data_IF_129054956976
#
_entry.id   IF_129054956976
#
_cell.length_a   1.000
_cell.length_b   1.000
_cell.length_c   1.000
_cell.angle_alpha   90.00
_cell.angle_beta   90.00
_cell.angle_gamma   90.00
#
_symmetry.space_group_name_H-M   'P 1'
#
loop_
_entity.id
_entity.type
_entity.pdbx_description
1 polymer ?
#
# COMPACT_ATOMS: atom_id res chain seq x y z
N UNK A 1 -9.28 20.13 -32.41
CA UNK A 1 -10.24 21.62 -33.06
C UNK A 1 -9.34 22.33 -33.92
N UNK A 2 -9.96 22.90 -35.08
CA UNK A 2 -8.85 23.60 -35.67
C UNK A 2 -8.61 24.87 -35.01
N UNK A 3 -7.33 24.87 -35.38
CA UNK A 3 -5.98 25.98 -34.38
C UNK A 3 -6.47 27.62 -34.79
N UNK A 4 -7.59 27.35 -35.50
CA UNK A 4 -7.83 28.97 -35.59
C UNK A 4 -9.28 29.40 -35.20
N UNK A 5 -10.27 29.12 -34.13
CA UNK A 5 -10.99 29.23 -33.67
C UNK A 5 -10.53 29.83 -32.40
N UNK A 6 -11.14 30.40 -31.48
CA UNK A 6 -10.48 31.09 -30.19
C UNK A 6 -12.11 30.72 -29.42
N UNK A 7 -12.26 29.23 -29.39
CA UNK A 7 -12.93 28.45 -28.65
C UNK A 7 -13.15 28.63 -27.29
N UNK A 8 -12.14 28.92 -26.69
CA UNK A 8 -12.23 29.07 -25.24
C UNK A 8 -12.45 30.73 -24.51
N UNK A 9 -12.11 31.64 -25.64
CA UNK A 9 -12.62 32.84 -25.59
C UNK A 9 -14.48 32.84 -25.59
N UNK A 10 -14.94 32.34 -26.89
CA UNK A 10 -16.45 31.87 -27.22
C UNK A 10 -16.74 30.69 -25.93
N UNK A 11 -16.24 30.06 -25.30
CA UNK A 11 -16.84 28.88 -23.91
C UNK A 11 -17.10 30.09 -22.61
N UNK A 12 -15.88 30.64 -22.44
CA UNK A 12 -16.02 31.77 -21.48
C UNK A 12 -17.14 32.94 -21.55
N UNK A 13 -17.41 32.66 -22.91
CA UNK A 13 -18.84 34.34 -22.99
C UNK A 13 -20.22 33.53 -23.26
N UNK A 14 -20.38 32.29 -23.11
CA UNK A 14 -21.22 31.42 -23.79
C UNK A 14 -21.66 31.12 -24.96
N UNK A 15 -20.94 31.38 -25.48
CA UNK A 15 -21.26 31.52 -27.39
C UNK A 15 -20.69 30.07 -28.14
N UNK A 16 -20.06 29.09 -27.21
CA UNK A 16 -20.21 27.63 -27.35
C UNK A 16 -20.31 26.97 -26.50
N UNK A 17 -20.49 25.65 -26.21
CA UNK A 17 -20.72 24.27 -25.96
C UNK A 17 -19.66 23.42 -26.59
N UNK A 18 -18.72 23.15 -25.35
CA UNK A 18 -17.51 21.92 -25.77
C UNK A 18 -18.53 20.71 -25.41
N UNK A 19 -18.40 19.80 -26.48
CA UNK A 19 -18.27 18.43 -26.41
C UNK A 19 -17.52 17.76 -26.17
N UNK A 20 -16.96 17.13 -24.71
CA UNK A 20 -15.98 16.01 -24.67
C UNK A 20 -16.21 14.69 -24.71
N UNK A 21 -15.65 14.15 -25.16
CA UNK A 21 -15.44 12.82 -25.36
C UNK A 21 -15.56 11.98 -23.87
N UNK A 22 -16.12 12.37 -23.05
CA UNK A 22 -16.96 12.06 -21.95
C UNK A 22 -18.50 12.10 -22.13
N UNK A 23 -18.86 13.34 -22.77
CA UNK A 23 -20.46 13.67 -22.89
C UNK A 23 -20.89 12.98 -23.91
N UNK A 24 -19.96 12.02 -25.03
CA UNK A 24 -19.71 11.34 -25.75
C UNK A 24 -20.30 9.36 -25.65
N UNK A 25 -19.43 9.39 -24.47
CA UNK A 25 -19.87 8.00 -23.64
C UNK A 25 -21.02 7.59 -23.72
N UNK A 26 -21.15 6.17 -23.96
CA UNK A 26 -22.31 5.79 -23.87
C UNK A 26 -22.46 5.04 -21.99
N UNK A 27 -23.35 5.22 -21.53
CA UNK A 27 -23.54 4.61 -20.36
C UNK A 27 -24.01 2.83 -20.34
N UNK A 28 -23.52 2.00 -19.60
CA UNK A 28 -23.77 0.52 -19.54
C UNK A 28 -25.67 0.63 -19.82
N UNK A 29 -26.07 1.20 -19.02
CA UNK A 29 -27.55 1.10 -19.61
C UNK A 29 -28.30 1.42 -21.28
N UNK A 30 -27.60 2.71 -21.64
CA UNK A 30 -27.63 2.97 -22.83
C UNK A 30 -26.81 1.55 -23.95
N UNK A 31 -25.66 1.65 -23.25
CA UNK A 31 -25.46 -0.04 -24.40
C UNK A 31 -26.39 -1.08 -24.72
N UNK A 32 -27.16 -1.26 -23.13
CA UNK A 32 -28.06 -2.78 -23.48
C UNK A 32 -29.28 -2.13 -24.03
N UNK A 33 -29.78 -0.78 -23.88
CA UNK A 33 -30.70 -0.31 -24.80
C UNK A 33 -30.38 -0.37 -26.59
N UNK A 34 -28.90 -0.73 -27.00
CA UNK A 34 -28.63 -0.65 -28.34
C UNK A 34 -28.78 -2.45 -28.90
N UNK A 35 -28.60 -2.80 -27.84
CA UNK A 35 -28.23 -4.73 -28.22
C UNK A 35 -29.92 -4.72 -27.87
N UNK A 36 -30.40 -4.25 -27.04
CA UNK A 36 -32.48 -4.70 -27.14
C UNK A 36 -33.24 -4.16 -28.27
N UNK A 37 -33.01 -3.06 -28.47
CA UNK A 37 -33.25 -2.90 -29.93
C UNK A 37 -32.64 -3.00 -31.04
N UNK A 38 -32.12 -4.37 -30.97
CA UNK A 38 -31.64 -5.26 -32.29
C UNK A 38 -31.73 -7.07 -31.88
N UNK A 39 -32.53 -6.74 -31.06
CA UNK A 39 -33.48 -8.48 -30.31
C UNK A 39 -32.59 -9.39 -29.54
N UNK A 40 -31.47 -8.85 -28.76
CA UNK A 40 -30.60 -9.47 -27.79
C UNK A 40 -30.60 -8.84 -26.32
N UNK A 41 -31.31 -9.62 -25.53
CA UNK A 41 -31.32 -9.38 -24.11
C UNK A 41 -30.03 -10.13 -23.66
N UNK A 42 -29.16 -8.48 -23.08
CA UNK A 42 -27.51 -9.48 -22.97
C UNK A 42 -28.23 -9.59 -20.70
N UNK A 43 -27.40 -10.48 -20.39
CA UNK A 43 -27.33 -11.08 -19.02
C UNK A 43 -26.87 -9.93 -18.11
N UNK A 44 -26.75 -9.89 -16.83
CA UNK A 44 -26.25 -8.68 -16.31
C UNK A 44 -24.16 -8.97 -16.50
N UNK A 45 -23.95 -10.11 -16.45
CA UNK A 45 -22.92 -10.79 -16.58
C UNK A 45 -22.59 -10.07 -18.37
N UNK A 46 -23.34 -10.14 -18.97
CA UNK A 46 -22.94 -9.69 -20.80
C UNK A 46 -22.68 -8.42 -20.56
N UNK A 47 -23.71 -7.50 -20.09
CA UNK A 47 -23.29 -6.56 -19.73
C UNK A 47 -22.37 -5.39 -19.01
N UNK A 48 -21.87 -5.65 -18.12
CA UNK A 48 -20.65 -5.59 -17.30
C UNK A 48 -19.75 -5.89 -18.56
N UNK A 49 -19.44 -7.49 -18.92
CA UNK A 49 -18.41 -7.28 -19.73
C UNK A 49 -18.26 -6.64 -21.06
N UNK A 50 -19.08 -6.27 -21.58
CA UNK A 50 -19.53 -5.62 -22.64
C UNK A 50 -18.71 -4.16 -22.49
N UNK A 51 -19.07 -3.19 -21.15
CA UNK A 51 -19.13 -2.22 -20.69
C UNK A 51 -17.62 -1.91 -20.43
N UNK A 52 -17.09 -3.35 -19.83
CA UNK A 52 -15.76 -3.67 -19.17
C UNK A 52 -14.96 -2.99 -20.50
N UNK A 53 -15.22 -3.88 -21.60
CA UNK A 53 -14.22 -4.03 -22.97
C UNK A 53 -14.71 -2.68 -24.04
N UNK A 54 -15.90 -1.95 -23.72
CA UNK A 54 -16.00 -0.28 -24.69
C UNK A 54 -15.99 0.69 -23.96
N UNK A 55 -16.23 0.80 -22.60
CA UNK A 55 -15.85 1.87 -21.72
C UNK A 55 -16.87 2.80 -22.56
N UNK A 56 -17.66 2.36 -22.88
CA UNK A 56 -18.97 3.37 -23.46
C UNK A 56 -18.60 3.90 -24.99
N UNK A 57 -17.65 3.50 -25.49
CA UNK A 57 -17.15 3.80 -27.01
C UNK A 57 -17.90 3.23 -28.14
N UNK A 58 -19.10 4.10 -28.52
CA UNK A 58 -19.86 3.78 -29.56
C UNK A 58 -19.43 3.01 -30.78
N UNK A 59 -18.26 3.05 -31.10
CA UNK A 59 -17.61 2.38 -32.53
C UNK A 59 -17.78 0.29 -31.79
N UNK A 60 -17.06 0.66 -30.84
CA UNK A 60 -16.92 -0.91 -30.09
C UNK A 60 -18.31 -1.22 -29.53
N UNK A 61 -18.97 -0.83 -29.10
CA UNK A 61 -20.17 -1.24 -28.78
C UNK A 61 -20.93 -1.54 -30.11
N UNK A 62 -20.89 -0.92 -31.49
CA UNK A 62 -21.79 -1.54 -32.72
C UNK A 62 -20.60 -2.85 -33.03
N UNK A 63 -19.33 -2.82 -33.01
CA UNK A 63 -18.36 -4.09 -33.65
C UNK A 63 -19.04 -5.56 -32.41
N UNK A 64 -18.65 -4.80 -31.08
CA UNK A 64 -19.75 -6.14 -29.92
C UNK A 64 -21.04 -6.44 -30.79
N UNK A 65 -21.79 -5.73 -30.77
CA UNK A 65 -23.08 -6.26 -31.41
C UNK A 65 -23.11 -7.20 -32.83
N UNK A 66 -21.88 -6.27 -33.87
CA UNK A 66 -22.20 -7.16 -35.12
C UNK A 66 -21.73 -8.57 -34.33
N UNK A 67 -20.46 -8.63 -33.33
CA UNK A 67 -20.07 -9.94 -33.52
C UNK A 67 -20.60 -10.78 -32.50
N UNK A 68 -21.52 -10.49 -31.71
CA UNK A 68 -22.70 -10.88 -31.14
C UNK A 68 -23.75 -11.75 -32.05
N UNK A 69 -24.30 -11.13 -32.83
CA UNK A 69 -25.50 -11.53 -33.72
C UNK A 69 -24.38 -12.73 -35.27
N UNK A 70 -23.35 -12.87 -35.02
CA UNK A 70 -22.08 -13.57 -35.89
C UNK A 70 -22.02 -14.67 -34.46
N UNK A 71 -21.88 -14.92 -33.36
CA UNK A 71 -21.43 -15.91 -32.76
C UNK A 71 -22.72 -16.38 -31.68
N UNK A 72 -23.80 -15.70 -31.56
CA UNK A 72 -24.70 -15.66 -30.75
C UNK A 72 -24.55 -16.09 -28.85
N UNK A 73 -23.73 -15.04 -28.62
CA UNK A 73 -22.71 -14.75 -27.54
C UNK A 73 -21.96 -13.60 -27.33
N UNK A 74 -21.62 -13.01 -26.41
CA UNK A 74 -20.79 -11.81 -26.18
C UNK A 74 -19.04 -13.03 -26.73
N UNK A 75 -18.07 -11.97 -27.75
CA UNK A 75 -17.00 -12.83 -28.64
C UNK A 75 -15.92 -12.13 -27.53
N UNK A 76 -14.75 -12.69 -28.15
CA UNK A 76 -13.56 -12.11 -27.72
C UNK A 76 -13.08 -10.43 -27.72
N UNK A 77 -13.92 -9.45 -28.90
CA UNK A 77 -13.68 -8.07 -28.92
C UNK A 77 -12.72 -8.06 -29.53
N UNK A 78 -11.94 -9.53 -30.66
CA UNK A 78 -11.35 -9.04 -31.17
C UNK A 78 -11.44 -8.06 -32.63
N UNK A 79 -12.39 -8.06 -33.29
CA UNK A 79 -13.12 -6.92 -33.50
C UNK A 79 -12.83 -5.74 -33.51
N UNK A 80 -12.77 -5.34 -32.51
CA UNK A 80 -13.40 -4.12 -31.33
C UNK A 80 -11.42 -3.90 -31.36
N UNK A 81 -10.44 -4.86 -30.77
CA UNK A 81 -8.98 -4.66 -30.71
C UNK A 81 -8.29 -4.44 -32.04
N UNK A 82 -8.95 -5.25 -33.37
CA UNK A 82 -8.30 -4.70 -34.39
C UNK A 82 -8.64 -3.76 -34.95
N UNK A 83 -9.45 -3.08 -35.14
CA UNK A 83 -9.96 -1.60 -35.47
C UNK A 83 -8.72 -0.97 -34.69
N UNK A 84 -8.77 -0.79 -33.36
CA UNK A 84 -7.86 -0.09 -32.42
C UNK A 84 -6.71 -0.39 -32.94
N UNK A 85 -5.65 -1.14 -32.87
CA UNK A 85 -4.45 -1.95 -33.30
C UNK A 85 -4.09 -0.95 -34.81
N UNK A 86 -5.30 -0.94 -35.70
CA UNK A 86 -4.57 -0.40 -36.93
C UNK A 86 -5.25 1.02 -37.15
N UNK A 87 -5.94 1.47 -36.39
CA UNK A 87 -6.51 2.96 -36.48
C UNK A 87 -5.80 4.13 -35.61
N UNK A 88 -4.89 3.26 -34.80
CA UNK A 88 -4.39 4.17 -33.83
C UNK A 88 -3.00 3.65 -33.70
N UNK A 89 -2.46 2.00 -32.99
CA UNK A 89 -1.61 1.42 -32.07
C UNK A 89 -0.33 1.82 -33.21
N UNK A 90 -1.12 1.07 -34.57
CA UNK A 90 -0.13 1.51 -35.90
C UNK A 90 0.52 2.35 -35.97
N UNK A 91 -0.17 3.58 -35.62
CA UNK A 91 0.09 4.59 -36.30
C UNK A 91 1.00 5.66 -35.44
N UNK A 92 1.09 4.79 -34.02
CA UNK A 92 2.36 5.37 -33.20
C UNK A 92 3.50 5.48 -33.45
N UNK A 93 4.42 6.30 -33.63
CA UNK A 93 5.98 6.09 -33.49
C UNK A 93 6.38 4.36 -32.51
N UNK A 94 7.44 4.01 -33.20
CA UNK A 94 7.80 2.87 -32.37
C UNK A 94 8.22 2.85 -31.13
N UNK A 95 8.84 3.76 -30.93
CA UNK A 95 8.96 4.33 -29.26
C UNK A 95 7.81 4.48 -28.45
N UNK A 96 6.74 5.02 -29.29
CA UNK A 96 5.36 5.49 -28.28
C UNK A 96 4.62 3.99 -28.33
N UNK A 97 4.31 3.01 -29.20
CA UNK A 97 4.09 1.48 -29.35
C UNK A 97 4.60 1.01 -27.93
N UNK A 98 6.06 0.72 -27.66
CA UNK A 98 6.79 0.37 -27.02
C UNK A 98 6.84 1.01 -25.43
N UNK A 99 6.54 2.62 -25.23
CA UNK A 99 5.60 2.55 -24.18
C UNK A 99 5.06 2.32 -23.75
N UNK A 100 3.91 2.56 -24.56
CA UNK A 100 2.41 2.22 -24.00
C UNK A 100 2.21 0.64 -23.85
N UNK A 101 3.06 -0.45 -24.78
CA UNK A 101 3.36 -1.58 -24.27
C UNK A 101 3.38 -1.75 -22.67
N UNK A 102 4.56 -1.16 -22.40
CA UNK A 102 5.47 -1.25 -21.57
C UNK A 102 4.41 -0.71 -20.11
N UNK A 103 3.47 0.00 -20.40
CA UNK A 103 2.65 1.20 -19.76
C UNK A 103 1.30 0.47 -19.45
N UNK A 104 0.79 -0.35 -20.24
CA UNK A 104 -0.35 -1.31 -19.82
C UNK A 104 -0.35 -1.98 -18.90
N UNK A 105 0.59 -2.48 -18.55
CA UNK A 105 1.01 -2.68 -16.60
C UNK A 105 0.27 -2.31 -15.88
N UNK A 106 0.61 -0.83 -16.15
CA UNK A 106 -0.22 -0.32 -14.94
C UNK A 106 -1.36 1.05 -14.94
N UNK A 107 -2.28 0.90 -13.97
CA UNK A 107 -3.11 2.09 -13.67
C UNK A 107 -3.05 2.99 -14.41
N UNK A 108 -2.03 3.56 -13.41
CA UNK A 108 -1.59 5.35 -13.60
C UNK A 108 -0.66 5.46 -13.55
N UNK A 109 -0.02 6.69 -14.34
CA UNK A 109 1.64 6.55 -14.47
C UNK A 109 1.63 8.41 -14.38
N UNK A 110 2.99 8.73 -13.76
CA UNK A 110 3.14 10.05 -14.42
C UNK A 110 4.48 10.02 -14.88
N UNK A 111 5.23 11.12 -15.80
CA UNK A 111 6.10 11.30 -16.64
C UNK A 111 7.18 10.68 -16.06
N UNK A 112 7.83 11.15 -14.93
CA UNK A 112 9.11 10.81 -14.46
C UNK A 112 9.25 9.37 -13.82
N UNK A 113 7.84 8.72 -13.05
CA UNK A 113 7.87 7.12 -12.98
C UNK A 113 7.91 6.59 -14.14
N UNK A 114 7.02 6.67 -15.31
CA UNK A 114 6.98 6.02 -16.54
C UNK A 114 8.24 6.20 -17.72
N UNK A 115 9.04 7.13 -17.62
CA UNK A 115 10.26 7.08 -17.98
C UNK A 115 11.66 5.95 -17.40
N UNK A 116 11.64 6.13 -15.89
CA UNK A 116 12.29 5.18 -14.96
C UNK A 116 12.02 3.97 -15.11
N UNK A 117 10.69 3.64 -15.33
CA UNK A 117 9.99 2.07 -15.64
C UNK A 117 10.49 1.45 -16.92
N UNK A 118 10.48 2.48 -17.98
CA UNK A 118 9.95 2.16 -19.28
C UNK A 118 11.67 2.13 -19.99
N UNK A 119 12.41 3.16 -19.62
CA UNK A 119 13.65 3.29 -19.99
C UNK A 119 13.82 4.02 -21.52
N UNK A 120 12.42 4.40 -21.50
CA UNK A 120 12.56 5.70 -22.98
C UNK A 120 12.21 6.76 -23.08
N UNK A 121 12.77 7.71 -23.74
CA UNK A 121 13.02 9.14 -23.45
C UNK A 121 11.84 9.75 -23.81
N UNK A 122 10.55 9.55 -23.55
CA UNK A 122 9.20 10.16 -23.55
C UNK A 122 8.36 11.27 -23.27
N UNK A 123 8.46 12.55 -23.77
CA UNK A 123 7.99 13.85 -22.83
C UNK A 123 6.62 13.79 -23.06
N UNK A 124 6.24 14.68 -21.53
CA UNK A 124 4.98 15.20 -20.82
C UNK A 124 4.22 15.41 -22.55
N UNK A 125 4.88 16.66 -23.17
CA UNK A 125 4.51 16.81 -24.14
C UNK A 125 3.78 15.74 -25.51
N UNK A 126 4.79 14.69 -25.46
CA UNK A 126 4.18 13.55 -26.59
C UNK A 126 2.77 13.06 -25.94
N UNK A 127 2.77 12.94 -24.78
CA UNK A 127 1.99 12.13 -24.11
C UNK A 127 0.31 12.92 -24.67
N UNK A 128 0.61 15.04 -23.87
CA UNK A 128 -0.41 15.53 -24.46
C UNK A 128 -1.19 15.78 -25.93
N UNK A 129 0.15 15.30 -26.55
CA UNK A 129 -0.34 15.43 -28.03
C UNK A 129 -1.05 14.21 -27.98
N UNK A 130 -0.83 12.80 -27.44
CA UNK A 130 -1.67 12.13 -27.85
C UNK A 130 -2.78 12.07 -27.09
N UNK A 131 -3.48 12.64 -25.72
CA UNK A 131 -4.60 13.24 -25.20
C UNK A 131 -5.39 14.32 -26.04
N UNK A 132 -4.77 14.39 -26.60
CA UNK A 132 -5.39 15.40 -27.86
C UNK A 132 -5.83 15.12 -28.71
N UNK A 133 -4.82 14.29 -30.03
CA UNK A 133 -5.19 13.71 -31.00
C UNK A 133 -5.58 12.29 -30.76
N UNK A 134 -5.96 11.34 -30.05
CA UNK A 134 -6.81 10.18 -30.12
C UNK A 134 -7.22 10.39 -28.76
N UNK A 135 -7.45 10.66 -27.86
CA UNK A 135 -8.50 10.59 -26.69
C UNK A 135 -8.42 9.55 -26.11
N UNK A 136 -7.43 8.56 -26.39
CA UNK A 136 -7.83 7.06 -25.26
C UNK A 136 -6.11 7.28 -23.65
N UNK A 137 -6.05 8.59 -23.95
CA UNK A 137 -5.15 8.81 -22.50
C UNK A 137 -5.64 10.01 -21.92
N UNK A 138 -6.37 9.73 -20.37
CA UNK A 138 -6.74 10.77 -19.89
C UNK A 138 -5.45 11.35 -19.08
N UNK A 139 -5.62 13.16 -18.70
CA UNK A 139 -4.36 13.29 -18.07
C UNK A 139 -5.07 14.33 -16.83
N UNK A 140 -4.85 13.90 -15.69
CA UNK A 140 -5.16 14.67 -14.77
C UNK A 140 -4.36 16.26 -13.89
N UNK A 141 -4.73 17.30 -14.05
CA UNK A 141 -3.99 18.09 -14.14
C UNK A 141 -3.61 18.58 -12.64
N UNK A 142 -3.90 17.71 -11.34
CA UNK A 142 -3.90 18.22 -9.94
C UNK A 142 -2.57 17.39 -9.49
N UNK A 143 -2.55 16.19 -10.33
CA UNK A 143 -1.79 15.23 -10.02
C UNK A 143 -0.38 14.73 -11.31
N UNK A 144 -0.25 15.53 -11.83
CA UNK A 144 0.68 15.12 -13.16
C UNK A 144 0.25 14.25 -13.31
N UNK A 145 -0.50 12.98 -13.70
CA UNK A 145 -0.77 11.85 -14.24
C UNK A 145 -1.93 11.55 -14.95
N UNK A 146 -1.59 10.53 -16.07
CA UNK A 146 -1.83 9.84 -17.12
C UNK A 146 -2.77 8.26 -16.72
N UNK A 147 -3.99 8.25 -17.23
CA UNK A 147 -4.59 7.03 -17.36
C UNK A 147 -4.82 6.68 -18.26
N UNK A 148 -4.27 5.42 -18.82
CA UNK A 148 -4.63 4.70 -20.03
C UNK A 148 -6.38 4.21 -20.21
N UNK A 149 -7.14 4.88 -20.62
CA UNK A 149 -8.22 4.28 -21.65
C UNK A 149 -7.99 2.53 -21.60
N UNK A 150 -9.13 2.07 -21.15
CA UNK A 150 -8.95 0.26 -21.15
C UNK A 150 -8.78 0.00 -22.23
N UNK A 151 -9.61 -0.17 -23.63
CA UNK A 151 -8.83 -0.21 -24.67
C UNK A 151 -7.85 0.22 -25.25
N UNK A 152 -7.26 1.17 -25.22
CA UNK A 152 -5.34 1.07 -25.73
C UNK A 152 -5.22 0.50 -24.79
N UNK A 153 -5.11 0.37 -23.15
CA UNK A 153 -4.43 -1.09 -22.53
C UNK A 153 -4.51 -2.00 -22.53
N UNK A 154 -5.48 -2.55 -22.99
CA UNK A 154 -5.91 -3.95 -23.69
C UNK A 154 -5.07 -4.31 -25.06
N UNK A 155 -5.21 -3.31 -26.01
CA UNK A 155 -4.23 -3.89 -27.30
C UNK A 155 -2.70 -3.65 -27.45
N UNK A 156 -2.62 -2.22 -26.69
CA UNK A 156 -1.12 -2.65 -25.85
C UNK A 156 -0.18 -3.82 -25.35
N UNK A 157 -1.49 -4.38 -24.43
CA UNK A 157 -0.95 -5.37 -23.36
C UNK A 157 -0.74 -6.70 -24.39
N UNK A 158 -1.81 -6.84 -25.15
CA UNK A 158 -1.89 -7.92 -26.23
C UNK A 158 -0.52 -7.93 -26.72
N UNK A 159 -0.08 -6.81 -27.82
CA UNK A 159 1.23 -6.12 -28.25
C UNK A 159 2.48 -6.48 -27.66
N UNK A 160 2.00 -6.55 -26.06
CA UNK A 160 3.23 -7.02 -25.25
C UNK A 160 3.98 -7.73 -25.35
N UNK A 161 4.75 -8.07 -26.36
CA UNK A 161 6.00 -9.54 -26.37
C UNK A 161 7.01 -9.28 -25.47
N UNK A 162 7.17 -9.39 -24.10
CA UNK A 162 8.40 -9.72 -23.54
C UNK A 162 7.93 -10.67 -22.60
N UNK A 163 9.24 -11.74 -22.16
CA UNK A 163 9.45 -12.34 -21.28
C UNK A 163 9.21 -11.95 -19.98
N UNK A 164 8.81 -13.32 -19.30
CA UNK A 164 8.57 -12.84 -17.87
C UNK A 164 9.83 -12.41 -16.82
N UNK A 165 11.19 -12.38 -17.63
CA UNK A 165 12.16 -11.68 -16.68
C UNK A 165 11.88 -9.79 -17.04
N UNK A 166 11.45 -9.72 -18.35
CA UNK A 166 11.67 -7.87 -18.95
C UNK A 166 10.36 -7.60 -18.01
N UNK A 167 9.10 -8.43 -17.89
CA UNK A 167 7.83 -7.79 -16.89
C UNK A 167 8.15 -7.80 -15.25
N UNK A 168 8.78 -8.90 -15.13
CA UNK A 168 9.66 -8.86 -13.94
C UNK A 168 10.37 -7.23 -13.22
N UNK A 169 11.29 -6.77 -14.23
CA UNK A 169 12.07 -6.39 -14.43
C UNK A 169 11.30 -4.71 -14.04
N UNK A 170 9.84 -4.38 -15.01
CA UNK A 170 9.10 -3.43 -14.85
C UNK A 170 8.78 -3.16 -13.65
N UNK A 171 8.31 -4.59 -13.19
CA UNK A 171 7.49 -4.48 -11.89
C UNK A 171 8.30 -3.69 -10.88
N UNK A 172 9.73 -4.74 -10.84
CA UNK A 172 10.60 -4.24 -9.92
C UNK A 172 10.94 -2.89 -10.31
N UNK A 173 11.19 -1.67 -11.06
CA UNK A 173 11.26 -0.88 -11.30
C UNK A 173 9.92 0.30 -11.20
N UNK A 174 8.50 -0.29 -10.94
CA UNK A 174 8.05 0.48 -10.55
C UNK A 174 7.29 0.38 -9.11
N UNK A 175 7.96 -0.65 -7.82
CA UNK A 175 8.12 -0.84 -7.19
C UNK A 175 9.23 -0.07 -6.04
N UNK A 176 10.60 0.36 -6.84
CA UNK A 176 11.25 1.42 -6.21
C UNK A 176 11.09 2.80 -6.79
N UNK A 177 10.28 3.29 -7.56
CA UNK A 177 9.63 4.05 -7.41
C UNK A 177 8.64 4.34 -6.60
N UNK A 178 7.64 3.61 -6.11
CA UNK A 178 6.89 3.62 -4.93
C UNK A 178 7.64 3.88 -3.54
N UNK A 179 8.39 2.83 -3.62
CA UNK A 179 9.55 2.83 -1.96
C UNK A 179 9.96 4.27 -2.25
N UNK A 180 10.70 4.55 -2.64
CA UNK A 180 11.41 5.87 -2.93
C UNK A 180 9.95 7.10 -2.18
N UNK A 181 9.04 7.19 -2.75
CA UNK A 181 7.72 7.81 -2.66
C UNK A 181 7.39 7.79 -1.16
N UNK A 182 7.63 6.44 -0.28
CA UNK A 182 6.84 5.84 0.80
C UNK A 182 5.60 5.44 0.30
N UNK A 183 5.23 5.02 -0.53
CA UNK A 183 4.04 4.40 -1.05
C UNK A 183 4.10 2.70 -0.59
N UNK A 184 4.73 2.30 0.07
CA UNK A 184 4.82 1.25 0.59
C UNK A 184 4.01 -0.06 0.17
N UNK A 185 2.77 0.28 0.54
CA UNK A 185 1.65 -1.02 0.21
C UNK A 185 1.88 -1.71 -1.47
N UNK A 186 1.88 0.11 -2.58
CA UNK A 186 2.06 0.03 -3.72
C UNK A 186 3.26 -0.83 -3.98
N UNK A 187 4.88 -0.69 -3.55
CA UNK A 187 5.67 -1.66 -3.18
C UNK A 187 5.66 -2.36 -3.48
N UNK A 188 5.16 -2.89 -2.22
CA UNK A 188 4.49 -4.31 -1.98
C UNK A 188 3.97 -5.18 -3.03
N UNK A 189 2.83 -4.56 -3.91
CA UNK A 189 2.05 -5.19 -4.72
C UNK A 189 2.67 -4.99 -5.89
N UNK A 190 3.58 -4.06 -6.12
CA UNK A 190 4.48 -4.32 -7.76
C UNK A 190 5.34 -5.77 -7.63
N UNK A 191 6.60 -5.55 -6.30
CA UNK A 191 7.40 -6.55 -5.50
C UNK A 191 6.63 -7.86 -5.56
N UNK A 192 5.21 -8.37 -5.20
CA UNK A 192 4.72 -9.27 -5.46
C UNK A 192 4.54 -9.83 -6.71
N UNK A 193 4.04 -8.82 -7.57
CA UNK A 193 3.90 -9.05 -9.05
C UNK A 193 5.28 -9.53 -9.74
N UNK A 194 6.21 -8.96 -9.45
CA UNK A 194 7.98 -9.47 -9.98
C UNK A 194 8.67 -10.66 -8.55
N UNK A 195 7.47 -11.23 -7.90
CA UNK A 195 8.14 -12.25 -7.33
C UNK A 195 9.88 -11.84 -6.37
N UNK A 196 9.91 -10.36 -6.07
CA UNK A 196 11.05 -10.19 -5.34
C UNK A 196 10.74 -10.08 -3.77
N UNK A 197 10.58 -11.62 -3.29
CA UNK A 197 10.43 -11.88 -1.69
C UNK A 197 11.30 -11.45 -0.91
N UNK A 198 12.45 -11.46 -1.48
CA UNK A 198 13.78 -10.29 -0.55
C UNK A 198 13.62 -8.63 -0.31
N UNK A 199 12.96 -8.31 -1.45
CA UNK A 199 12.42 -7.07 -1.27
C UNK A 199 11.28 -6.65 -0.12
N UNK A 200 10.45 -7.29 -0.69
CA UNK A 200 9.35 -7.83 0.52
C UNK A 200 9.57 -7.87 2.02
N UNK A 201 10.14 -8.69 2.13
CA UNK A 201 11.20 -9.39 3.50
C UNK A 201 11.55 -8.38 4.24
N UNK A 202 12.03 -7.47 3.15
CA UNK A 202 13.40 -6.37 3.64
C UNK A 202 12.40 -5.12 4.02
N UNK A 203 11.46 -5.15 3.41
CA UNK A 203 9.94 -3.62 3.66
C UNK A 203 9.55 -3.92 5.34
N UNK A 204 8.71 -5.11 5.31
CA UNK A 204 8.46 -5.54 6.47
C UNK A 204 9.22 -5.91 7.66
N UNK A 205 10.72 -6.10 7.03
CA UNK A 205 11.58 -6.54 8.86
C UNK A 205 12.14 -4.89 8.91
N UNK A 206 12.08 -3.81 8.15
CA UNK A 206 12.44 -2.52 8.83
C UNK A 206 11.37 -1.81 9.59
N UNK A 207 12.02 -0.80 9.97
CA UNK A 207 10.96 0.06 11.32
C UNK A 207 9.68 0.04 10.85
N UNK A 208 9.04 0.52 9.96
CA UNK A 208 8.16 0.80 9.18
C UNK A 208 6.63 -0.85 9.29
N UNK A 209 7.99 -1.97 9.25
CA UNK A 209 7.08 -3.11 9.06
C UNK A 209 5.79 -3.47 9.88
N UNK A 210 5.63 -2.84 11.21
CA UNK A 210 4.51 -3.28 11.88
C UNK A 210 3.51 -2.69 10.94
N UNK A 211 3.61 -1.01 10.89
CA UNK A 211 2.97 -0.14 10.52
C UNK A 211 2.13 -0.72 9.02
N UNK A 212 3.23 -1.21 8.08
CA UNK A 212 2.95 -2.10 7.25
C UNK A 212 1.82 -2.74 7.08
N UNK A 213 2.08 -3.45 7.66
CA UNK A 213 0.97 -4.94 8.73
C UNK A 213 0.09 -4.25 9.09
N UNK A 214 -0.08 -2.98 9.52
CA UNK A 214 -1.06 -2.74 10.38
C UNK A 214 -2.22 -2.40 9.32
N UNK A 215 -1.75 -1.65 8.27
CA UNK A 215 -2.38 -1.30 7.37
C UNK A 215 -2.91 -1.97 6.26
N UNK A 216 -2.07 -2.82 5.91
CA UNK A 216 -2.76 -3.92 5.36
C UNK A 216 -2.40 -5.33 5.24
N UNK A 217 -3.10 -5.70 6.51
CA UNK A 217 -2.80 -7.30 7.44
C UNK A 217 -3.13 -8.19 6.32
N UNK A 218 -3.94 -7.71 5.24
CA UNK A 218 -4.32 -8.98 4.44
C UNK A 218 -3.29 -9.62 3.25
N UNK A 219 -2.45 -8.37 2.66
CA UNK A 219 -1.04 -8.17 1.66
C UNK A 219 -0.60 -8.66 2.77
N UNK A 220 -0.37 -8.68 3.86
CA UNK A 220 0.87 -9.43 4.16
C UNK A 220 0.03 -10.48 4.82
N UNK A 221 -0.36 -11.16 4.77
CA UNK A 221 -0.95 -12.92 4.65
C UNK A 221 -0.64 -13.31 3.21
N UNK A 222 -0.93 -12.82 2.37
CA UNK A 222 -1.06 -13.19 1.22
C UNK A 222 0.79 -13.14 1.01
N UNK A 223 1.29 -12.90 1.50
CA UNK A 223 2.77 -13.20 0.67
C UNK A 223 3.74 -13.29 1.87
N UNK A 224 3.17 -14.09 2.57
CA UNK A 224 3.61 -14.13 4.23
C UNK A 224 4.62 -15.34 3.62
N UNK A 225 3.93 -16.47 3.08
CA UNK A 225 4.45 -17.55 2.93
C UNK A 225 5.88 -18.13 1.93
N UNK A 226 4.99 -17.03 0.93
CA UNK A 226 6.17 -16.76 0.13
C UNK A 226 7.55 -15.92 0.26
N UNK A 227 7.84 -15.26 1.59
CA UNK A 227 8.62 -14.63 2.37
C UNK A 227 9.37 -15.62 3.01
N UNK A 228 8.76 -16.80 3.86
CA UNK A 228 8.79 -17.27 5.09
C UNK A 228 10.91 -17.86 4.91
N UNK A 229 11.17 -18.83 3.70
CA UNK A 229 12.41 -18.88 3.66
C UNK A 229 13.73 -17.58 3.89
N UNK A 230 13.09 -16.35 2.82
CA UNK A 230 13.88 -15.38 2.79
C UNK A 230 13.82 -14.52 4.45
N UNK A 231 12.36 -14.97 4.89
CA UNK A 231 12.59 -14.15 6.35
C UNK A 231 13.41 -14.79 7.66
N UNK A 232 13.61 -15.82 7.60
CA UNK A 232 14.52 -16.65 8.33
C UNK A 232 15.68 -16.57 8.17
N UNK A 233 16.16 -16.34 6.69
CA UNK A 233 17.47 -16.70 5.99
C UNK A 233 18.09 -14.91 6.78
N UNK A 234 17.42 -14.11 6.43
CA UNK A 234 17.96 -12.33 6.32
C UNK A 234 17.40 -12.04 7.18
N UNK A 235 16.01 -12.13 7.05
CA UNK A 235 15.40 -11.08 7.89
C UNK A 235 14.25 -11.25 9.22
N UNK A 236 14.67 -11.90 10.76
CA UNK A 236 13.92 -12.31 11.74
C UNK A 236 12.93 -11.76 11.99
N UNK A 237 13.31 -9.98 12.06
CA UNK A 237 12.99 -8.88 12.58
C UNK A 237 11.41 -8.57 11.94
N UNK A 238 10.87 -9.36 10.98
CA UNK A 238 9.93 -9.57 10.22
C UNK A 238 8.71 -10.10 11.42
N UNK A 239 9.06 -11.26 11.19
CA UNK A 239 7.79 -12.44 12.29
C UNK A 239 7.93 -11.44 13.78
N UNK A 240 9.13 -10.40 14.25
CA UNK A 240 8.86 -9.98 15.55
C UNK A 240 8.10 -8.39 14.89
N UNK A 241 7.93 -7.94 14.38
CA UNK A 241 6.54 -6.89 13.53
C UNK A 241 5.84 -7.54 13.63
N UNK A 242 5.29 -8.67 13.04
CA UNK A 242 4.13 -9.50 13.09
C UNK A 242 3.30 -9.70 14.37
N UNK A 243 4.74 -10.48 15.31
CA UNK A 243 3.98 -10.63 16.94
C UNK A 243 3.59 -9.50 17.45
N UNK A 244 4.97 -8.18 17.47
CA UNK A 244 4.10 -7.01 17.63
C UNK A 244 2.86 -6.32 17.27
N UNK A 245 2.44 -6.72 15.81
CA UNK A 245 1.42 -6.41 15.64
C UNK A 245 0.01 -7.05 16.11
N UNK A 246 0.32 -8.35 16.31
CA UNK A 246 -0.81 -9.51 17.14
C UNK A 246 -1.00 -8.96 18.55
N UNK A 247 0.46 -9.00 19.16
CA UNK A 247 0.31 -8.06 20.52
C UNK A 247 -0.75 -6.92 21.05
N UNK A 248 -0.84 -6.06 20.06
CA UNK A 248 -1.43 -4.89 20.13
C UNK A 248 -3.16 -5.27 19.41
N UNK A 249 -3.63 -6.07 18.78
CA UNK A 249 -4.88 -6.67 18.07
C UNK A 249 -5.32 -7.68 18.99
N UNK A 250 -4.87 -8.79 19.60
CA UNK A 250 -4.98 -9.56 20.25
C UNK A 250 -4.87 -10.15 21.67
N UNK A 251 -5.83 -10.81 22.21
CA UNK A 251 -5.32 -10.95 23.44
C UNK A 251 -4.23 -11.87 23.79
N UNK A 252 -3.62 -11.21 24.96
CA UNK A 252 -2.15 -12.38 25.19
C UNK A 252 -2.16 -13.84 25.65
N UNK A 253 -3.67 -14.09 25.77
CA UNK A 253 -3.40 -15.56 25.51
C UNK A 253 -3.60 -16.39 24.46
N UNK A 254 -3.94 -15.50 23.11
CA UNK A 254 -4.07 -16.07 21.99
C UNK A 254 -2.54 -15.35 21.18
N UNK A 255 -1.78 -14.71 21.75
CA UNK A 255 -0.29 -14.11 21.78
C UNK A 255 0.57 -14.93 22.31
N UNK A 256 1.03 -15.69 23.59
CA UNK A 256 1.69 -16.39 23.88
C UNK A 256 2.22 -17.57 23.21
N UNK A 257 1.38 -17.85 22.64
CA UNK A 257 2.11 -19.56 21.93
C UNK A 257 2.43 -19.27 20.69
N UNK A 258 2.61 -17.86 19.75
CA UNK A 258 3.02 -17.44 18.99
C UNK A 258 4.50 -17.02 19.56
N UNK A 259 4.54 -16.47 20.26
CA UNK A 259 5.61 -15.68 20.94
C UNK A 259 6.63 -17.03 21.40
N UNK A 260 6.14 -17.89 21.77
CA UNK A 260 6.67 -19.33 22.39
C UNK A 260 7.51 -19.57 20.91
N UNK A 261 6.57 -20.00 20.20
CA UNK A 261 6.78 -20.46 19.03
C UNK A 261 8.10 -19.60 18.66
N UNK A 262 8.08 -18.62 18.30
CA UNK A 262 9.36 -17.67 17.46
C UNK A 262 10.39 -17.52 18.38
N UNK A 263 10.64 -17.49 19.59
CA UNK A 263 11.58 -17.57 20.35
C UNK A 263 12.36 -19.14 20.28
N UNK A 264 11.26 -20.05 20.73
CA UNK A 264 12.36 -21.66 20.01
C UNK A 264 12.77 -21.42 18.69
N UNK A 265 11.91 -20.85 18.22
CA UNK A 265 12.56 -21.07 16.29
C UNK A 265 13.88 -19.88 16.13
N UNK A 266 14.02 -18.95 16.71
CA UNK A 266 15.75 -18.41 17.48
C UNK A 266 16.47 -18.92 17.79
N UNK A 267 15.74 -19.85 19.15
CA UNK A 267 16.76 -20.31 19.79
C UNK A 267 17.33 -21.43 19.08
N UNK A 268 16.58 -22.46 18.68
CA UNK A 268 17.29 -23.21 17.55
C UNK A 268 17.84 -23.30 16.10
N UNK A 269 17.50 -22.08 15.62
CA UNK A 269 18.36 -21.70 14.14
C UNK A 269 19.40 -21.36 14.15
N UNK A 270 20.18 -22.00 13.26
CA UNK A 270 22.01 -22.15 13.07
C UNK A 270 22.41 -20.89 13.06
N UNK A 271 22.03 -19.80 12.25
CA UNK A 271 22.14 -18.46 12.66
C UNK A 271 21.72 -17.61 13.69
N UNK A 272 20.73 -18.03 13.95
CA UNK A 272 20.63 -16.71 14.59
C UNK A 272 20.41 -17.00 16.69
N UNK A 273 20.14 -18.61 17.01
CA UNK A 273 20.53 -18.83 18.65
C UNK A 273 21.11 -17.81 19.13
N UNK A 274 22.14 -16.96 19.01
CA UNK A 274 23.08 -16.76 20.15
C UNK A 274 22.41 -15.00 19.26
N UNK A 275 21.87 -15.33 18.76
CA UNK A 275 21.84 -13.17 18.21
C UNK A 275 20.72 -12.49 19.68
N UNK A 276 21.91 -12.46 20.56
CA UNK A 276 21.53 -11.17 21.59
C UNK A 276 20.64 -9.79 20.85
N UNK A 277 20.74 -9.49 20.09
CA UNK A 277 19.76 -8.18 19.31
C UNK A 277 18.35 -8.65 19.08
N UNK A 278 17.89 -9.81 18.39
CA UNK A 278 17.24 -10.44 18.39
C UNK A 278 16.25 -10.80 20.35
N UNK A 279 16.81 -11.52 20.94
CA UNK A 279 16.45 -11.98 22.31
C UNK A 279 16.36 -10.74 22.96
N UNK A 280 16.67 -9.28 22.47
CA UNK A 280 16.64 -8.24 23.56
C UNK A 280 15.28 -7.05 22.59
N UNK A 281 15.21 -7.58 21.52
CA UNK A 281 13.75 -7.38 20.90
C UNK A 281 12.27 -8.07 21.65
N UNK A 282 12.86 -9.62 21.57
CA UNK A 282 11.74 -10.07 22.14
C UNK A 282 11.32 -9.87 23.49
N UNK A 283 12.32 -9.24 24.39
CA UNK A 283 12.20 -9.17 25.57
C UNK A 283 11.31 -7.99 25.84
N UNK A 284 10.95 -6.48 25.06
CA UNK A 284 10.74 -5.61 24.72
C UNK A 284 8.92 -6.28 24.37
N UNK A 285 8.97 -7.00 23.34
CA UNK A 285 7.49 -7.35 23.38
C UNK A 285 7.16 -8.26 24.57
N UNK A 286 7.69 -9.08 24.93
CA UNK A 286 7.23 -10.12 26.22
C UNK A 286 6.90 -8.78 27.59
N UNK A 287 7.39 -7.56 27.43
CA UNK A 287 7.06 -6.70 28.93
C UNK A 287 6.00 -6.14 27.67
N UNK A 288 5.31 -6.00 27.17
CA UNK A 288 4.01 -4.83 26.70
C UNK A 288 2.88 -6.66 26.54
N UNK A 289 3.70 -7.71 26.54
CA UNK A 289 2.59 -9.02 26.96
C UNK A 289 1.97 -9.26 28.31
N UNK A 290 3.45 -8.66 29.42
CA UNK A 290 3.21 -9.06 30.52
C UNK A 290 2.09 -7.17 31.44
N UNK A 291 1.52 -7.09 30.34
CA UNK A 291 0.48 -5.74 30.68
C UNK A 291 0.13 -5.97 32.03
N UNK A 292 -0.57 -4.90 32.96
CA UNK A 292 -0.77 -4.85 34.39
C UNK A 292 0.01 -5.45 35.10
N UNK A 293 1.29 -5.95 35.13
CA UNK A 293 2.25 -6.52 36.27
C UNK A 293 3.36 -5.58 35.84
N UNK A 294 3.73 -4.61 36.46
CA UNK A 294 5.40 -3.50 36.19
C UNK A 294 6.31 -3.97 36.89
N UNK A 295 6.05 -4.93 37.75
CA UNK A 295 7.81 -5.89 37.52
C UNK A 295 7.89 -6.72 36.86
N UNK A 296 6.83 -7.47 36.63
CA UNK A 296 7.27 -8.58 35.17
C UNK A 296 7.57 -7.57 33.94
N UNK A 297 7.17 -6.45 33.80
CA UNK A 297 7.39 -5.30 32.39
C UNK A 297 8.80 -5.14 32.63
N UNK A 298 8.96 -4.77 33.83
CA UNK A 298 10.49 -4.06 34.12
C UNK A 298 11.02 -4.84 34.21
N UNK A 299 11.24 -6.44 35.04
CA UNK A 299 12.30 -7.06 34.76
C UNK A 299 12.54 -7.56 32.93
N UNK A 300 11.69 -7.73 32.14
CA UNK A 300 11.57 -7.90 30.88
C UNK A 300 12.56 -6.68 29.68
N UNK A 301 12.47 -5.48 30.45
CA UNK A 301 13.02 -4.67 29.76
C UNK A 301 14.67 -4.42 30.69
N UNK A 302 15.02 -4.75 31.63
CA UNK A 302 16.25 -4.78 32.26
C UNK A 302 17.62 -6.16 31.27
N UNK A 303 16.44 -7.13 31.32
CA UNK A 303 16.73 -7.94 30.27
C UNK A 303 17.27 -7.59 28.84
N UNK A 304 16.19 -7.01 28.55
CA UNK A 304 16.32 -6.72 27.02
C UNK A 304 17.32 -5.36 26.66
N UNK A 305 17.86 -4.57 27.74
CA UNK A 305 18.93 -3.70 27.99
C UNK A 305 20.04 -4.80 28.15
N UNK A 306 20.46 -5.95 29.19
CA UNK A 306 21.47 -6.23 29.04
C UNK A 306 21.81 -6.85 27.70
N UNK A 307 20.56 -7.45 27.02
CA UNK A 307 20.96 -8.09 25.56
C UNK A 307 21.25 -7.18 24.43
N UNK A 308 20.76 -5.82 24.40
CA UNK A 308 21.22 -4.27 23.21
C UNK A 308 22.70 -4.28 23.97
N UNK A 309 23.27 -4.39 25.00
CA UNK A 309 24.61 -3.79 25.71
C UNK A 309 23.82 -2.14 25.15
N UNK A 310 25.06 -2.05 24.54
CA UNK A 310 24.96 0.04 23.49
C UNK A 310 24.16 0.19 22.62
N UNK A 311 23.61 -0.87 21.85
CA UNK A 311 22.75 -0.61 20.52
C UNK A 311 20.94 -0.46 21.37
N UNK A 312 19.98 -0.28 20.56
CA UNK A 312 18.77 0.12 20.69
C UNK A 312 17.79 -0.84 20.04
N UNK A 313 16.55 -1.01 20.20
CA UNK A 313 15.57 -1.13 19.15
C UNK A 313 15.64 -0.88 18.05
N UNK A 314 15.05 -1.72 16.93
CA UNK A 314 14.83 -1.60 15.59
C UNK A 314 13.61 -1.39 15.23
N UNK A 315 13.05 -2.48 16.53
CA UNK A 315 11.24 -2.32 16.17
C UNK A 315 10.30 -1.15 16.62
N UNK A 316 11.07 -0.74 17.62
CA UNK A 316 10.03 0.03 18.96
C UNK A 316 11.51 1.65 18.92
N UNK A 317 10.89 2.45 17.60
CA UNK A 317 11.41 3.59 17.58
C UNK A 317 10.26 4.48 17.58
N UNK A 318 10.78 6.25 18.17
CA UNK A 318 9.76 7.19 17.83
C UNK A 318 8.42 7.23 17.79
N UNK A 319 7.67 5.90 18.39
CA UNK A 319 6.51 6.42 18.48
C UNK A 319 5.31 7.47 19.39
N UNK A 320 5.34 8.18 18.89
CA UNK A 320 4.22 9.38 19.57
C UNK A 320 3.47 8.56 20.32
N UNK A 321 3.66 8.75 22.12
CA UNK A 321 1.94 8.03 22.28
C UNK A 321 1.02 9.18 22.46
N UNK A 322 -0.03 8.87 21.99
CA UNK A 322 -1.18 9.50 22.10
C UNK A 322 -2.20 9.25 23.32
N UNK A 323 -1.93 10.09 24.36
CA UNK A 323 -2.69 10.44 25.59
C UNK A 323 -3.90 10.06 25.72
N UNK A 324 -4.59 9.07 25.82
CA UNK A 324 -5.95 8.89 25.91
C UNK A 324 -6.79 9.52 26.83
N UNK A 325 -7.92 9.19 27.07
CA UNK A 325 -8.82 10.22 27.86
C UNK A 325 -8.69 9.21 29.53
N UNK A 326 -7.82 8.31 29.41
CA UNK A 326 -7.83 7.34 30.61
C UNK A 326 -6.16 7.85 30.77
N UNK A 327 -6.67 7.98 32.64
CA UNK A 327 -5.40 8.37 33.43
C UNK A 327 -4.56 6.73 33.24
N UNK A 328 -3.16 6.86 32.86
CA UNK A 328 -2.30 6.05 32.73
C UNK A 328 -2.22 4.99 34.21
N UNK A 329 -2.07 5.89 35.23
CA UNK A 329 -1.62 4.77 36.34
C UNK A 329 -3.28 3.88 37.09
N UNK A 330 -4.17 4.40 36.85
CA UNK A 330 -5.20 3.93 36.74
C UNK A 330 -5.41 2.31 36.02
N UNK A 331 -4.38 2.20 35.15
CA UNK A 331 -4.71 0.53 34.69
C UNK A 331 -3.98 -0.01 35.53
N UNK A 332 -2.71 0.21 36.55
CA UNK A 332 -2.26 -0.77 37.66
C UNK A 332 -2.18 -0.14 38.73
N UNK A 333 -3.31 0.50 39.09
CA UNK A 333 -3.41 1.16 40.23
C UNK A 333 -4.58 0.01 41.08
N UNK A 334 -4.40 -0.93 41.32
CA UNK A 334 -5.13 -2.05 41.77
C UNK A 334 -5.51 -2.73 43.21
N UNK A 335 -4.40 -1.81 43.91
CA UNK A 335 -4.47 -1.91 45.32
C UNK A 335 -4.41 -0.80 45.91
N UNK A 336 -5.32 -0.56 46.83
CA UNK A 336 -5.32 0.85 47.97
C UNK A 336 -4.23 0.97 48.74
N UNK A 337 -3.82 2.10 48.70
CA UNK A 337 -2.58 2.50 49.84
C UNK A 337 -1.12 2.55 48.68
N UNK A 338 -1.23 2.10 47.59
CA UNK A 338 0.18 1.48 46.57
C UNK A 338 0.46 2.74 45.68
N UNK A 339 -0.54 3.82 45.52
CA UNK A 339 -0.66 4.91 44.39
C UNK A 339 0.92 4.89 44.22
N UNK A 340 1.51 5.79 45.53
CA UNK A 340 2.81 5.88 45.03
C UNK A 340 3.83 5.05 44.81
N UNK A 341 3.53 3.90 45.16
CA UNK A 341 4.80 3.07 44.71
C UNK A 341 4.54 2.38 43.97
N UNK A 342 3.26 2.56 42.81
CA UNK A 342 3.21 2.21 41.53
C UNK A 342 3.49 3.22 40.36
N UNK A 343 3.23 4.89 41.05
CA UNK A 343 3.69 5.47 40.38
C UNK A 343 5.18 5.40 40.08
N UNK A 344 6.35 5.15 40.82
CA UNK A 344 7.45 5.18 40.88
C UNK A 344 8.08 3.62 40.23
N UNK A 345 6.93 2.84 40.39
CA UNK A 345 7.79 1.54 39.41
C UNK A 345 7.08 2.37 37.87
N UNK A 346 6.29 2.92 37.35
CA UNK A 346 5.91 3.41 36.04
C UNK A 346 6.61 4.22 36.00
N UNK A 347 7.23 5.24 36.91
CA UNK A 347 8.22 6.32 36.01
C UNK A 347 10.15 4.98 36.21
N UNK A 348 9.79 4.27 36.40
CA UNK A 348 11.14 3.18 35.97
C UNK A 348 10.86 2.78 34.92
N UNK A 349 10.04 2.03 34.42
CA UNK A 349 9.78 1.37 33.10
C UNK A 349 9.62 2.56 32.00
N UNK A 350 9.23 3.62 32.34
CA UNK A 350 9.11 4.50 31.24
C UNK A 350 10.76 4.75 31.31
N UNK A 351 11.84 5.29 32.42
CA UNK A 351 13.27 5.50 31.99
C UNK A 351 13.82 4.36 31.46
N UNK A 352 13.66 3.09 31.66
CA UNK A 352 13.88 1.86 31.05
C UNK A 352 13.47 1.72 29.29
N UNK A 353 12.23 2.06 29.05
CA UNK A 353 11.69 1.57 28.09
C UNK A 353 12.99 3.01 27.06
N UNK A 354 12.83 4.31 27.47
CA UNK A 354 13.24 5.66 26.87
C UNK A 354 14.51 5.01 26.59
N UNK A 355 15.01 4.39 27.45
CA UNK A 355 17.04 4.04 27.13
C UNK A 355 17.40 3.24 26.03
N UNK A 356 16.08 1.94 25.78
CA UNK A 356 16.33 0.66 24.54
C UNK A 356 15.40 1.11 23.12
N UNK A 357 14.74 1.92 23.51
CA UNK A 357 14.12 2.46 22.35
C UNK A 357 14.25 4.13 21.69
N UNK A 358 15.31 4.53 21.68
CA UNK A 358 15.91 5.60 21.26
C UNK A 358 14.92 7.02 21.85
N UNK A 359 14.95 7.10 22.85
CA UNK A 359 13.86 8.54 23.12
C UNK A 359 12.47 8.16 23.39
N UNK A 360 11.86 7.18 22.80
CA UNK A 360 10.26 6.79 22.87
C UNK A 360 9.67 7.13 23.82
N UNK A 361 8.97 7.93 24.58
CA UNK A 361 8.04 8.35 25.48
C UNK A 361 8.65 9.19 26.17
N UNK A 362 9.41 9.97 25.55
CA UNK A 362 10.45 11.12 26.30
C UNK A 362 9.33 11.66 26.84
N UNK A 363 9.23 12.57 27.87
CA UNK A 363 8.56 13.31 29.15
C UNK A 363 7.08 12.21 29.74
N UNK A 364 7.39 10.74 29.88
CA UNK A 364 6.02 9.95 30.80
C UNK A 364 6.50 10.23 32.20
N UNK A 365 7.84 10.30 32.43
CA UNK A 365 8.16 10.20 34.13
C UNK A 365 7.36 11.63 34.55
N UNK A 366 7.80 12.81 33.80
CA UNK A 366 6.82 14.05 34.02
C UNK A 366 5.24 14.05 34.33
N UNK A 367 4.87 13.00 33.37
CA UNK A 367 3.18 12.46 33.06
C UNK A 367 2.49 12.02 34.08
N UNK A 368 3.52 10.87 34.79
CA UNK A 368 3.12 10.17 35.71
C UNK A 368 3.11 10.90 36.66
N UNK A 369 3.84 11.76 36.93
CA UNK A 369 3.99 12.92 38.16
C UNK A 369 2.93 13.74 38.32
N UNK A 370 2.42 14.12 37.19
CA UNK A 370 1.31 15.22 37.41
C UNK A 370 -0.46 13.93 37.15
N UNK A 371 0.05 12.83 36.87
CA UNK A 371 -0.89 12.21 37.32
C UNK A 371 -1.51 11.49 38.46
N UNK A 372 -0.32 11.83 39.54
CA UNK A 372 0.15 11.44 40.63
C UNK A 372 -0.61 12.77 41.36
N UNK A 373 -0.12 13.40 41.35
CA UNK A 373 -0.88 15.17 41.51
C UNK A 373 -2.27 15.77 41.37
N UNK A 374 -2.87 15.07 40.69
CA UNK A 374 -4.26 15.45 40.17
C UNK A 374 -5.00 14.02 40.88
N UNK A 375 -4.73 12.86 40.80
CA UNK A 375 -5.15 11.97 41.92
C UNK A 375 -5.55 12.28 43.63
N UNK A 376 -4.20 12.71 43.77
CA UNK A 376 -4.14 13.46 45.06
C UNK A 376 -4.76 14.87 45.34
N UNK A 377 -5.13 15.26 44.82
CA UNK A 377 -5.96 16.39 44.23
C UNK A 377 -4.83 18.44 44.82
N UNK A 378 -3.77 17.77 44.50
CA UNK A 378 -2.43 18.91 43.90
C UNK A 378 -2.18 19.45 42.85
N UNK A 379 -3.54 20.31 42.07
CA UNK A 379 -4.31 20.72 41.14
C UNK A 379 -3.14 21.15 40.92
N UNK A 380 -2.48 22.49 41.28
CA UNK A 380 -1.35 23.24 41.21
C UNK A 380 0.10 22.76 40.64
N UNK A 381 0.54 21.59 41.37
CA UNK A 381 1.57 21.17 40.57
C UNK A 381 1.47 19.82 39.36
N UNK A 382 -0.24 19.35 39.15
CA UNK A 382 -0.10 19.24 38.47
C UNK A 382 -0.19 19.87 36.83
N UNK A 383 -0.97 21.35 37.19
CA UNK A 383 -0.62 22.14 36.14
C UNK A 383 0.62 22.32 35.08
N UNK A 384 1.92 22.58 36.18
CA UNK A 384 2.99 22.27 35.54
C UNK A 384 4.09 21.99 35.04
#
# INVERSE_FOLDING_TARGET
LPYNIPYEAMFLKGQSVLITQQDLKLTKDEEKVIFKENEINLTAEEADLLYEHTDGWISAVYLSLYEYKKLGRMGGFLSVNHLLKTTIFDKLSADMQEFFMKMSLFDWFDIEGAEYVTQLDVTENDLLESVEQFGFLDYDVPTHSFTMHTLLRNVSGMELNKSDIEISMLYNRAAEVSEKRKSYIKAVAYYTKAKNWDRIAALYAGRNGRRLIERAPGIFQSVRENIEEVMWEKYPTVMLNYLYYMSTKENVHNVMPLYEEIINDINNHPIWKDNKFLMGEMMIILSILQFNNLEKMNQSLIKAREYFGERTSVIFGNSLLTYGTTCMTTLYYNKSGRLKEIIEQEKEYAKAYMRITQGSRVGWDEFFDAEYAMITGDIDTAYR
#
